data_IF_236334515818
#
_entry.id   IF_236334515818
#
_cell.length_a   1.000
_cell.length_b   1.000
_cell.length_c   1.000
_cell.angle_alpha   90.00
_cell.angle_beta   90.00
_cell.angle_gamma   90.00
#
_symmetry.space_group_name_H-M   'P 1'
#
loop_
_entity.id
_entity.type
_entity.pdbx_description
1 polymer ?
#
# COMPACT_ATOMS: atom_id res chain seq x y z
N UNK A 1 -80.57 20.36 1.18
CA UNK A 1 -80.10 21.58 1.09
C UNK A 1 -79.78 21.92 2.10
N UNK A 2 -78.31 21.35 2.54
CA UNK A 2 -77.98 22.40 3.78
C UNK A 2 -76.29 21.71 3.56
N UNK A 3 -75.84 20.82 2.97
CA UNK A 3 -74.78 20.33 3.40
C UNK A 3 -73.05 20.60 2.46
N UNK A 4 -73.43 21.52 1.08
CA UNK A 4 -72.58 22.09 0.36
C UNK A 4 -71.34 23.04 1.23
N UNK A 5 -71.40 23.66 2.27
CA UNK A 5 -71.00 24.91 2.75
C UNK A 5 -69.55 24.27 3.33
N UNK A 6 -69.29 23.14 3.37
CA UNK A 6 -67.90 22.76 4.21
C UNK A 6 -66.68 22.33 3.40
N UNK A 7 -66.43 22.36 2.12
CA UNK A 7 -66.09 22.17 1.06
C UNK A 7 -64.56 23.22 0.48
N UNK A 8 -64.90 24.74 1.22
CA UNK A 8 -64.08 25.39 1.05
C UNK A 8 -63.12 26.20 1.37
N UNK A 9 -63.19 25.63 3.04
CA UNK A 9 -62.48 26.18 4.22
C UNK A 9 -61.14 26.04 4.24
N UNK A 10 -60.24 24.90 3.77
CA UNK A 10 -59.04 24.93 3.36
C UNK A 10 -58.30 24.50 2.35
N UNK A 11 -59.03 25.85 1.47
CA UNK A 11 -58.09 25.48 0.10
C UNK A 11 -56.88 26.69 0.47
N UNK A 12 -57.58 27.74 1.01
CA UNK A 12 -56.31 28.72 1.28
C UNK A 12 -55.05 28.59 2.51
N UNK A 13 -54.84 27.52 3.10
CA UNK A 13 -54.10 27.05 4.01
C UNK A 13 -52.23 26.69 3.70
N UNK A 14 -51.83 27.35 4.10
CA UNK A 14 -50.30 27.18 3.59
C UNK A 14 -50.06 25.97 2.91
N UNK A 15 -49.57 25.39 1.93
CA UNK A 15 -49.48 23.96 1.34
C UNK A 15 -48.47 23.51 2.20
N UNK A 16 -48.79 22.62 2.84
CA UNK A 16 -47.65 21.70 4.02
C UNK A 16 -46.48 20.73 2.98
N UNK A 17 -45.72 21.21 3.04
CA UNK A 17 -44.48 20.99 2.07
C UNK A 17 -44.83 19.17 2.46
N UNK A 18 -43.93 19.21 3.85
CA UNK A 18 -44.17 17.73 4.44
C UNK A 18 -45.15 16.91 4.36
N UNK A 19 -46.35 17.10 3.91
CA UNK A 19 -47.22 15.77 3.86
C UNK A 19 -47.52 15.62 2.24
N UNK A 20 -46.83 16.52 1.56
CA UNK A 20 -46.86 16.75 0.06
C UNK A 20 -46.02 15.79 -0.02
N UNK A 21 -44.49 15.90 0.47
CA UNK A 21 -43.45 15.14 -0.05
C UNK A 21 -43.69 13.36 0.65
N UNK A 22 -44.46 13.29 1.62
CA UNK A 22 -44.75 12.02 2.47
C UNK A 22 -45.99 11.60 1.11
N UNK A 23 -46.76 12.38 0.54
CA UNK A 23 -47.26 11.49 -0.60
C UNK A 23 -46.87 11.45 -1.53
N UNK A 24 -45.55 11.79 -2.07
CA UNK A 24 -45.02 11.63 -2.98
C UNK A 24 -44.14 10.03 -2.78
N UNK A 25 -43.78 10.09 -1.61
CA UNK A 25 -43.10 8.84 -1.26
C UNK A 25 -44.40 7.84 -1.24
N UNK A 26 -45.37 8.13 -0.98
CA UNK A 26 -46.15 6.94 -1.18
C UNK A 26 -46.55 6.65 -2.39
N UNK A 27 -47.04 7.71 -3.09
CA UNK A 27 -46.79 7.45 -5.23
C UNK A 27 -46.12 7.04 -5.72
N UNK A 28 -44.85 7.08 -5.35
CA UNK A 28 -43.55 6.12 -5.85
C UNK A 28 -43.66 4.79 -5.67
N UNK A 29 -44.35 4.57 -4.65
CA UNK A 29 -44.29 3.41 -3.25
C UNK A 29 -44.62 1.95 -4.92
N UNK A 30 -44.20 0.71 -5.40
CA UNK A 30 -44.61 0.00 -6.79
C UNK A 30 -45.78 -0.66 -6.15
N UNK A 31 -45.84 -0.86 -4.83
CA UNK A 31 -47.35 -1.05 -4.69
C UNK A 31 -48.54 -0.80 -4.67
N UNK A 32 -48.40 0.91 -4.82
CA UNK A 32 -49.42 1.98 -4.40
C UNK A 32 -49.79 2.45 -6.26
N UNK A 33 -48.12 2.56 -6.76
CA UNK A 33 -48.59 2.48 -8.41
C UNK A 33 -49.39 1.80 -8.64
N UNK A 34 -49.74 0.28 -8.75
CA UNK A 34 -50.69 -0.60 -9.23
C UNK A 34 -52.06 -0.06 -9.08
N UNK A 35 -52.51 0.30 -7.89
CA UNK A 35 -53.77 0.74 -7.75
C UNK A 35 -54.51 1.93 -8.35
N UNK A 36 -55.62 2.37 -8.01
CA UNK A 36 -56.51 3.19 -8.86
C UNK A 36 -56.22 4.51 -8.72
N UNK A 37 -56.13 5.62 -9.27
CA UNK A 37 -56.18 7.30 -8.56
C UNK A 37 -57.07 7.75 -7.94
N UNK A 38 -58.56 6.89 -8.38
CA UNK A 38 -58.98 7.33 -7.51
C UNK A 38 -59.01 6.88 -5.54
N UNK A 39 -58.73 5.74 -5.32
CA UNK A 39 -58.01 4.99 -4.38
C UNK A 39 -57.03 5.87 -3.23
N UNK A 40 -56.30 6.07 -4.58
CA UNK A 40 -54.94 6.45 -4.14
C UNK A 40 -55.45 8.35 -3.34
N UNK A 41 -56.40 8.89 -4.15
CA UNK A 41 -56.80 10.33 -4.27
C UNK A 41 -57.25 10.16 -2.35
N UNK A 42 -58.57 8.85 -2.28
CA UNK A 42 -59.06 9.14 -1.40
C UNK A 42 -58.69 8.60 -0.16
N UNK A 43 -57.55 7.78 -0.31
CA UNK A 43 -56.26 7.44 0.80
C UNK A 43 -55.89 8.95 1.23
N UNK A 44 -55.51 9.79 0.24
CA UNK A 44 -54.84 11.12 1.09
C UNK A 44 -55.80 11.67 1.56
N UNK A 45 -56.77 11.67 0.99
CA UNK A 45 -58.18 13.10 1.91
C UNK A 45 -58.42 12.29 3.38
N UNK A 46 -58.31 10.68 3.40
CA UNK A 46 -58.19 10.27 4.58
C UNK A 46 -57.68 10.82 5.47
N UNK A 47 -55.92 10.95 5.25
CA UNK A 47 -54.47 11.30 6.06
C UNK A 47 -55.07 12.47 6.09
N UNK A 48 -55.61 13.45 5.54
CA UNK A 48 -55.88 14.73 5.73
C UNK A 48 -54.83 15.82 4.72
N UNK A 49 -54.63 15.34 3.41
CA UNK A 49 -54.27 16.39 2.83
C UNK A 49 -55.53 16.75 2.16
N UNK A 50 -55.24 18.30 1.21
CA UNK A 50 -55.83 19.06 0.43
C UNK A 50 -55.55 18.70 -1.06
N UNK A 51 -57.34 18.84 -1.96
CA UNK A 51 -56.62 18.72 -2.93
C UNK A 51 -55.88 19.44 -3.58
N UNK A 52 -55.67 20.73 -3.74
CA UNK A 52 -54.56 21.47 -4.09
C UNK A 52 -53.26 20.54 -3.36
N UNK A 53 -52.88 19.79 -2.18
CA UNK A 53 -52.03 19.21 -1.80
C UNK A 53 -51.91 17.90 -2.55
N UNK A 54 -53.18 17.39 -2.97
CA UNK A 54 -53.08 16.04 -3.67
C UNK A 54 -52.11 16.26 -4.90
N UNK A 55 -52.96 17.47 -5.91
CA UNK A 55 -52.94 17.45 -7.45
C UNK A 55 -51.16 17.72 -7.42
N UNK A 56 -50.63 18.52 -6.07
CA UNK A 56 -49.00 19.10 -6.25
C UNK A 56 -48.41 17.78 -6.30
N UNK A 57 -48.32 17.04 -5.25
CA UNK A 57 -47.88 15.68 -4.87
C UNK A 57 -48.02 14.74 -6.90
N UNK A 58 -49.44 14.59 -7.34
CA UNK A 58 -49.47 13.64 -8.45
C UNK A 58 -48.83 14.51 -9.69
N UNK A 59 -48.37 15.82 -9.78
CA UNK A 59 -47.57 16.43 -10.55
C UNK A 59 -46.34 16.16 -10.42
N UNK A 60 -45.52 16.35 -9.34
CA UNK A 60 -43.89 15.75 -8.66
C UNK A 60 -43.58 14.12 -9.26
N UNK A 61 -44.61 13.62 -8.56
CA UNK A 61 -44.57 12.26 -9.28
C UNK A 61 -44.23 12.10 -11.23
N UNK A 62 -45.57 12.66 -11.41
CA UNK A 62 -45.19 12.88 -12.82
C UNK A 62 -43.25 12.98 -13.72
N UNK A 63 -43.37 14.63 -12.84
CA UNK A 63 -41.79 14.70 -13.50
C UNK A 63 -40.94 13.90 -13.33
N UNK A 64 -40.81 13.57 -12.03
CA UNK A 64 -39.83 12.21 -11.89
C UNK A 64 -39.78 11.25 -12.42
N UNK A 65 -41.08 10.61 -13.05
CA UNK A 65 -41.51 9.90 -13.93
C UNK A 65 -40.78 9.81 -15.35
N UNK A 66 -40.92 11.62 -15.75
CA UNK A 66 -40.52 11.53 -17.30
C UNK A 66 -39.20 11.95 -17.18
N UNK A 67 -38.45 12.45 -15.68
CA UNK A 67 -36.68 12.58 -15.73
C UNK A 67 -36.00 11.23 -15.67
N UNK A 68 -36.88 10.56 -15.30
CA UNK A 68 -36.54 9.35 -15.00
C UNK A 68 -36.13 8.38 -16.60
N UNK A 69 -37.67 8.73 -17.63
CA UNK A 69 -37.55 8.19 -19.18
C UNK A 69 -36.68 8.69 -19.79
N UNK A 70 -36.39 10.27 -19.62
CA UNK A 70 -35.23 11.28 -20.57
C UNK A 70 -33.72 10.57 -20.23
N UNK A 71 -33.62 9.98 -19.03
CA UNK A 71 -32.08 9.43 -18.96
C UNK A 71 -31.52 8.14 -20.05
N UNK A 72 -32.33 7.80 -20.36
CA UNK A 72 -32.22 6.20 -21.15
C UNK A 72 -32.11 5.95 -22.45
N UNK A 73 -32.94 7.77 -22.93
CA UNK A 73 -33.05 8.00 -24.14
C UNK A 73 -32.43 8.91 -24.94
N UNK A 74 -31.14 8.86 -25.56
CA UNK A 74 -30.58 10.45 -26.26
C UNK A 74 -30.64 9.62 -27.90
N UNK A 75 -32.24 9.92 -28.08
CA UNK A 75 -32.28 10.36 -29.62
C UNK A 75 -33.54 11.04 -29.77
N UNK A 76 -33.42 12.13 -30.51
CA UNK A 76 -34.42 12.80 -31.55
C UNK A 76 -35.71 14.12 -30.79
N UNK A 77 -34.85 15.10 -30.74
CA UNK A 77 -35.63 16.36 -31.34
C UNK A 77 -36.94 16.49 -31.10
N UNK A 78 -37.10 17.56 -30.69
CA UNK A 78 -38.29 18.52 -30.11
C UNK A 78 -37.97 19.88 -29.45
N UNK A 79 -38.00 20.70 -30.57
CA UNK A 79 -37.66 22.48 -29.95
C UNK A 79 -39.13 23.22 -28.83
N UNK A 80 -38.42 23.19 -27.62
CA UNK A 80 -39.52 24.27 -26.96
C UNK A 80 -38.85 25.13 -25.66
N UNK A 81 -38.55 26.50 -26.19
CA UNK A 81 -38.58 27.95 -25.54
C UNK A 81 -37.25 27.66 -24.75
N UNK A 82 -35.92 28.42 -24.46
CA UNK A 82 -35.13 28.48 -23.32
C UNK A 82 -35.97 29.48 -22.41
N UNK A 83 -35.68 29.43 -21.53
CA UNK A 83 -35.85 30.04 -19.53
C UNK A 83 -34.23 30.07 -19.38
N UNK A 84 -34.44 31.43 -18.94
CA UNK A 84 -33.18 31.54 -18.55
C UNK A 84 -32.40 30.48 -17.01
N UNK A 85 -31.31 30.05 -17.23
CA UNK A 85 -30.55 28.93 -16.46
C UNK A 85 -30.39 30.09 -15.07
N UNK A 86 -30.83 29.51 -14.30
CA UNK A 86 -30.97 29.85 -12.63
C UNK A 86 -29.51 29.71 -12.46
N UNK A 87 -28.63 30.92 -12.49
CA UNK A 87 -27.42 30.54 -12.09
C UNK A 87 -26.90 30.53 -10.24
N UNK A 88 -26.93 29.28 -10.31
CA UNK A 88 -26.37 29.36 -8.75
C UNK A 88 -25.14 30.24 -8.83
N UNK A 89 -25.16 30.67 -7.38
CA UNK A 89 -23.78 31.34 -7.27
C UNK A 89 -22.82 30.36 -6.99
N UNK A 90 -21.70 31.16 -8.32
CA UNK A 90 -20.25 30.33 -8.59
C UNK A 90 -19.41 30.38 -7.31
N UNK A 91 -19.63 29.41 -6.39
CA UNK A 91 -19.05 29.70 -5.28
C UNK A 91 -17.98 28.22 -5.58
N UNK A 92 -16.89 28.67 -5.17
CA UNK A 92 -15.23 27.57 -4.92
C UNK A 92 -16.05 26.35 -4.39
N UNK A 93 -16.71 26.94 -3.18
CA UNK A 93 -17.15 25.84 -2.02
C UNK A 93 -18.34 24.28 -2.53
N UNK A 94 -18.55 24.96 -3.44
CA UNK A 94 -19.85 23.72 -4.64
C UNK A 94 -18.88 22.95 -4.83
N UNK A 95 -18.10 23.61 -5.69
CA UNK A 95 -17.18 22.84 -6.81
C UNK A 95 -16.26 21.74 -5.51
N UNK A 96 -15.59 22.30 -4.32
CA UNK A 96 -14.93 21.65 -3.63
C UNK A 96 -15.91 20.62 -3.03
N UNK A 97 -17.02 20.74 -2.63
CA UNK A 97 -17.87 19.86 -2.40
C UNK A 97 -18.01 18.25 -3.16
N UNK A 98 -18.30 19.24 -4.87
CA UNK A 98 -18.56 17.93 -5.51
C UNK A 98 -17.90 17.27 -5.94
N UNK A 99 -16.22 17.61 -5.91
CA UNK A 99 -15.12 16.94 -6.15
C UNK A 99 -14.48 16.18 -4.95
N UNK A 100 -15.47 16.08 -3.99
CA UNK A 100 -15.27 15.05 -2.83
C UNK A 100 -15.25 13.77 -3.41
N UNK A 101 -16.65 13.25 -4.20
CA UNK A 101 -16.58 12.02 -4.95
C UNK A 101 -15.31 11.52 -5.91
N UNK A 102 -14.92 12.55 -6.62
CA UNK A 102 -14.10 12.63 -7.51
C UNK A 102 -12.58 12.28 -6.56
N UNK A 103 -12.50 12.85 -5.66
CA UNK A 103 -11.25 12.64 -4.77
C UNK A 103 -11.01 11.19 -4.13
N UNK A 104 -12.32 10.67 -3.42
CA UNK A 104 -12.63 9.62 -3.25
C UNK A 104 -12.05 8.02 -4.00
N UNK A 105 -12.42 8.54 -5.28
CA UNK A 105 -12.57 8.06 -6.46
C UNK A 105 -11.25 7.78 -6.74
N UNK A 106 -10.55 9.06 -7.13
CA UNK A 106 -9.11 9.34 -7.02
C UNK A 106 -8.26 8.73 -6.29
N UNK A 107 -8.45 8.65 -4.61
CA UNK A 107 -7.69 8.21 -3.87
C UNK A 107 -7.75 6.56 -3.91
N UNK A 108 -8.84 5.88 -4.34
CA UNK A 108 -9.17 4.56 -4.67
C UNK A 108 -8.21 4.35 -5.14
N UNK A 109 -8.23 4.59 -6.65
CA UNK A 109 -7.89 4.35 -7.94
C UNK A 109 -6.19 4.75 -8.01
N UNK A 110 -5.68 5.39 -7.02
CA UNK A 110 -4.32 5.81 -7.03
C UNK A 110 -3.93 4.13 -5.50
N UNK A 111 -4.18 4.53 -4.80
CA UNK A 111 -4.41 3.27 -3.81
C UNK A 111 -4.14 2.00 -4.38
N UNK A 112 -4.83 1.83 -5.49
CA UNK A 112 -5.11 0.06 -6.17
C UNK A 112 -3.97 0.34 -7.09
N UNK A 113 -3.30 1.16 -7.90
CA UNK A 113 -2.43 1.39 -8.54
C UNK A 113 -1.39 1.29 -7.74
N UNK A 114 -1.19 1.91 -6.83
CA UNK A 114 0.15 2.00 -5.85
C UNK A 114 0.25 -0.27 -5.34
N UNK A 115 -0.46 -0.50 -5.06
CA UNK A 115 -0.99 -1.65 -4.21
C UNK A 115 -0.54 -3.08 -5.47
N UNK A 116 -0.63 -2.78 -6.73
CA UNK A 116 -0.99 -3.14 -8.00
C UNK A 116 0.31 -3.37 -8.24
N UNK A 117 0.97 -2.01 -8.79
CA UNK A 117 2.57 -2.18 -9.15
C UNK A 117 3.76 -2.92 -8.18
N UNK A 118 3.23 -2.72 -6.75
CA UNK A 118 3.62 -3.45 -5.35
C UNK A 118 3.72 -4.87 -5.77
N UNK A 119 2.51 -5.32 -5.85
CA UNK A 119 2.02 -6.29 -6.10
C UNK A 119 2.79 -7.34 -7.27
N UNK A 120 2.29 -7.09 -8.02
CA UNK A 120 2.26 -7.48 -9.58
C UNK A 120 3.62 -6.82 -10.05
N UNK A 121 3.90 -5.78 -10.30
CA UNK A 121 5.20 -5.06 -11.01
C UNK A 121 6.66 -5.65 -10.33
N UNK A 122 6.76 -5.18 -9.01
CA UNK A 122 7.80 -5.62 -8.32
C UNK A 122 8.39 -7.01 -7.79
N UNK A 123 7.40 -8.23 -7.86
CA UNK A 123 8.04 -9.31 -8.26
C UNK A 123 8.15 -9.74 -9.83
N UNK A 124 7.34 -9.10 -10.19
CA UNK A 124 8.01 -9.57 -12.05
C UNK A 124 9.09 -8.55 -12.49
N UNK A 125 9.43 -7.53 -11.78
CA UNK A 125 10.56 -6.57 -12.43
C UNK A 125 12.06 -6.62 -11.77
N UNK A 126 11.14 -7.07 -10.53
CA UNK A 126 12.08 -7.34 -8.98
C UNK A 126 12.03 -8.72 -8.71
N UNK A 127 12.14 -9.22 -9.55
CA UNK A 127 12.07 -10.53 -9.68
C UNK A 127 12.95 -11.50 -8.33
N UNK A 128 12.16 -11.67 -7.27
CA UNK A 128 12.54 -12.03 -6.24
C UNK A 128 13.65 -11.37 -5.34
N UNK A 129 12.95 -11.02 -3.88
CA UNK A 129 14.12 -10.58 -2.68
C UNK A 129 15.46 -11.85 -2.74
N UNK A 130 15.03 -13.09 -3.12
CA UNK A 130 16.70 -14.15 -3.15
C UNK A 130 17.12 -13.15 -3.83
N UNK A 131 17.38 -12.31 -4.64
CA UNK A 131 18.45 -11.84 -5.38
C UNK A 131 19.15 -10.69 -4.32
N UNK A 132 18.46 -10.11 -3.39
CA UNK A 132 18.99 -9.39 -1.90
C UNK A 132 19.42 -10.50 -1.07
N UNK A 133 18.81 -11.52 -0.94
CA UNK A 133 18.95 -12.51 -0.28
C UNK A 133 20.51 -13.17 -0.34
N UNK A 134 20.94 -13.55 -1.67
CA UNK A 134 22.07 -14.03 -2.16
C UNK A 134 22.96 -13.20 -2.72
N UNK A 135 22.71 -12.04 -2.72
CA UNK A 135 23.51 -10.97 -2.53
C UNK A 135 24.22 -11.35 -1.44
N UNK A 136 23.31 -10.89 -0.05
CA UNK A 136 23.37 -11.03 1.51
C UNK A 136 24.46 -11.74 1.79
N UNK A 137 24.61 -13.32 1.29
CA UNK A 137 24.82 -14.44 1.39
C UNK A 137 26.60 -14.38 0.82
N UNK A 138 26.04 -13.80 -0.53
CA UNK A 138 28.17 -13.38 -1.11
C UNK A 138 28.56 -12.33 -0.60
N UNK A 139 27.86 -11.49 0.13
CA UNK A 139 28.75 -10.33 0.71
C UNK A 139 29.34 -10.71 2.15
N UNK A 140 28.55 -11.76 2.88
CA UNK A 140 28.79 -12.46 3.79
C UNK A 140 30.32 -13.79 3.71
N UNK A 141 30.09 -14.20 2.97
CA UNK A 141 31.38 -15.00 2.29
C UNK A 141 32.71 -14.23 1.66
N UNK A 142 32.30 -13.27 0.96
CA UNK A 142 33.08 -12.24 0.89
C UNK A 142 33.88 -11.58 1.96
N UNK A 143 33.38 -11.74 2.79
CA UNK A 143 33.63 -10.52 4.35
C UNK A 143 33.90 -12.28 5.24
N UNK A 144 33.94 -13.25 5.21
CA UNK A 144 34.59 -14.42 5.75
C UNK A 144 35.54 -14.89 5.05
N UNK A 145 35.78 -14.19 3.76
CA UNK A 145 37.06 -14.77 3.15
C UNK A 145 38.08 -13.77 3.38
N UNK A 146 37.31 -12.48 3.18
CA UNK A 146 38.34 -11.21 3.83
C UNK A 146 39.56 -11.22 5.10
N UNK A 147 38.55 -11.68 5.91
CA UNK A 147 38.58 -11.55 7.35
C UNK A 147 39.87 -13.24 7.46
N UNK A 148 39.58 -13.86 6.75
CA UNK A 148 40.28 -15.51 6.63
C UNK A 148 41.71 -15.32 5.83
N UNK A 149 41.64 -14.43 4.70
CA UNK A 149 43.15 -13.72 4.22
C UNK A 149 43.72 -12.60 5.27
N UNK A 150 43.20 -11.88 5.72
CA UNK A 150 43.76 -11.32 7.44
C UNK A 150 44.53 -11.63 8.89
N UNK A 151 43.55 -12.27 8.47
CA UNK A 151 44.09 -13.67 9.12
C UNK A 151 45.59 -14.00 9.03
N UNK A 152 45.56 -14.89 7.84
CA UNK A 152 46.65 -15.59 7.33
C UNK A 152 48.06 -14.17 6.88
N UNK A 153 47.42 -13.01 6.32
CA UNK A 153 48.21 -12.13 6.24
C UNK A 153 49.05 -11.59 7.65
N UNK A 154 48.23 -11.72 9.44
CA UNK A 154 48.79 -11.53 10.61
C UNK A 154 49.86 -12.50 10.92
N UNK A 155 49.38 -13.97 10.49
CA UNK A 155 50.21 -14.99 10.89
C UNK A 155 51.44 -15.20 9.98
N UNK A 156 51.34 -14.98 8.76
CA UNK A 156 52.77 -14.46 8.22
C UNK A 156 53.10 -13.49 8.85
N UNK A 157 52.63 -12.05 8.60
CA UNK A 157 53.20 -11.09 9.80
C UNK A 157 54.17 -11.37 11.37
N UNK A 158 53.04 -12.22 11.98
CA UNK A 158 53.36 -12.44 12.97
C UNK A 158 54.96 -14.00 13.29
N UNK A 159 54.86 -14.20 11.95
CA UNK A 159 55.85 -15.75 11.37
C UNK A 159 57.03 -14.84 11.33
N UNK A 160 56.83 -13.78 10.38
CA UNK A 160 58.31 -13.46 9.68
C UNK A 160 58.53 -12.27 11.50
N UNK A 161 58.03 -12.10 12.08
CA UNK A 161 58.43 -10.90 13.24
C UNK A 161 58.97 -12.41 14.00
N UNK A 162 58.13 -13.27 14.26
CA UNK A 162 58.77 -14.38 15.12
C UNK A 162 60.26 -14.91 14.76
N UNK A 163 60.50 -15.26 13.06
CA UNK A 163 61.61 -15.48 12.61
C UNK A 163 62.82 -14.53 12.83
N UNK A 164 62.46 -13.26 12.30
CA UNK A 164 63.45 -12.12 12.92
C UNK A 164 63.97 -11.97 14.25
N UNK A 165 63.02 -12.09 15.25
CA UNK A 165 63.31 -12.38 16.60
C UNK A 165 64.14 -13.39 16.98
N UNK A 166 63.59 -14.60 15.93
CA UNK A 166 64.76 -16.20 16.04
C UNK A 166 65.87 -15.95 15.63
N UNK A 167 65.70 -14.96 14.62
CA UNK A 167 67.09 -14.66 14.15
C UNK A 167 68.23 -13.45 14.95
N UNK A 168 67.62 -12.61 15.40
CA UNK A 168 68.32 -11.71 16.61
C UNK A 168 68.80 -12.56 17.89
N UNK A 169 68.23 -13.40 18.09
CA UNK A 169 67.90 -15.10 19.51
C UNK A 169 69.63 -15.43 18.91
N UNK A 170 69.30 -15.74 17.77
CA UNK A 170 70.50 -16.88 16.92
C UNK A 170 72.16 -16.11 17.15
N UNK A 171 71.68 -14.62 16.61
CA UNK A 171 72.59 -13.75 16.54
C UNK A 171 73.16 -13.62 17.73
N UNK A 172 72.31 -13.37 18.69
CA UNK A 172 72.64 -13.10 20.36
C UNK A 172 73.43 -14.09 21.48
N UNK A 173 72.88 -15.47 20.69
CA UNK A 173 73.73 -16.63 21.13
C UNK A 173 74.89 -17.20 20.35
N UNK A 174 74.82 -16.35 18.88
CA UNK A 174 76.27 -16.69 18.25
C UNK A 174 77.04 -15.96 18.83
N UNK A 175 76.82 -14.56 18.76
CA UNK A 175 77.58 -13.46 19.91
C UNK A 175 78.36 -13.53 21.10
N UNK A 176 77.37 -14.87 21.99
CA UNK A 176 78.10 -15.27 23.17
C UNK A 176 78.10 -16.82 22.73
N UNK A 177 78.28 -17.69 22.12
CA UNK A 177 78.38 -19.04 22.17
C UNK A 177 79.28 -19.25 21.08
N UNK A 178 80.46 -18.97 21.00
CA UNK A 178 81.56 -19.44 20.76
C UNK A 178 82.42 -20.18 21.29
N UNK A 179 81.83 -21.64 22.60
CA UNK A 179 82.90 -21.80 22.84
C UNK A 179 81.94 -23.66 23.48
N UNK A 180 81.10 -24.33 22.46
CA UNK A 180 80.64 -25.23 22.83
C UNK A 180 80.54 -26.02 21.16
N UNK A 181 81.40 -26.82 20.81
CA UNK A 181 81.37 -27.97 20.31
C UNK A 181 80.55 -28.86 20.87
N UNK A 182 79.44 -29.63 20.04
CA UNK A 182 78.88 -30.34 21.17
C UNK A 182 79.35 -31.60 21.94
N UNK A 183 79.06 -31.19 23.25
CA UNK A 183 79.55 -32.92 23.93
C UNK A 183 79.80 -34.15 22.96
N UNK A 184 78.81 -34.17 22.44
CA UNK A 184 78.56 -35.71 21.35
C UNK A 184 79.68 -35.40 20.37
N UNK A 185 80.02 -34.05 19.49
CA UNK A 185 81.06 -34.38 18.45
C UNK A 185 82.22 -34.76 19.04
N UNK A 186 82.68 -33.92 20.35
CA UNK A 186 84.08 -34.51 21.53
C UNK A 186 84.01 -35.67 21.39
N UNK A 187 83.29 -36.21 21.79
CA UNK A 187 82.75 -37.72 22.29
C UNK A 187 82.82 -38.40 21.49
N UNK A 188 81.84 -38.39 20.34
CA UNK A 188 82.30 -38.81 18.72
C UNK A 188 83.81 -38.74 18.06
N UNK A 189 84.49 -37.92 18.33
CA UNK A 189 85.23 -37.75 17.70
C UNK A 189 87.01 -38.50 18.75
N UNK A 190 86.61 -38.85 20.19
CA UNK A 190 87.31 -39.55 20.97
C UNK A 190 87.00 -41.19 20.53
N UNK A 191 85.72 -41.21 20.42
CA UNK A 191 85.75 -42.60 20.35
C UNK A 191 86.17 -43.11 18.51
N UNK A 192 85.97 -42.46 17.90
CA UNK A 192 86.74 -42.43 16.78
C UNK A 192 88.35 -42.87 16.72
N UNK A 193 88.44 -42.11 17.50
CA UNK A 193 90.36 -41.92 17.67
C UNK A 193 90.77 -42.91 18.45
N UNK A 194 89.76 -43.67 19.25
CA UNK A 194 90.12 -45.02 20.07
C UNK A 194 89.39 -46.09 19.08
N UNK A 195 88.57 -46.33 18.13
CA UNK A 195 88.86 -47.70 17.25
C UNK A 195 89.81 -47.27 16.17
N UNK A 196 90.25 -45.98 16.20
CA UNK A 196 91.66 -45.80 14.85
C UNK A 196 92.72 -46.44 15.27
N UNK A 197 92.97 -46.09 16.69
CA UNK A 197 94.53 -46.94 17.46
C UNK A 197 94.26 -47.76 17.83
N UNK A 198 92.86 -48.84 18.17
CA UNK A 198 92.72 -50.33 17.83
C UNK A 198 92.87 -50.62 16.88
N UNK A 199 92.80 -49.83 15.87
CA UNK A 199 92.77 -51.09 14.39
C UNK A 199 93.89 -50.52 14.03
N UNK A 200 94.90 -49.57 14.40
CA UNK A 200 96.58 -49.63 14.21
C UNK A 200 97.25 -50.26 14.78
N UNK A 201 96.85 -50.86 16.19
CA UNK A 201 97.55 -51.73 16.78
C UNK A 201 97.79 -53.45 16.77
N UNK A 202 97.42 -53.44 15.34
CA UNK A 202 97.35 -55.18 15.30
C UNK A 202 98.12 -55.59 13.70
#
# INVERSE_FOLDING_TARGET
MAEDLKSNANEDLPIRQNLVDTAVGFLLNPNVKQRPDDAKIAFLKQKGLTDSEIAKAFNRVKYEAETAVVSNENNQLVNAYPLPPYQTPNSFWFHLRSYSSAFVSFAVAVYVLHRFYKSYIEPWLFGSKSEQSEISALKQQLTELNNSVSRLTSTVASLEEAVNIQILQIDRTSVYGVESVPKSVKDILEEVSNVKSLLLNR
#
